data_IF_986865390424
#
_entry.id   IF_986865390424
#
_cell.length_a   1.000
_cell.length_b   1.000
_cell.length_c   1.000
_cell.angle_alpha   90.00
_cell.angle_beta   90.00
_cell.angle_gamma   90.00
#
_symmetry.space_group_name_H-M   'P 1'
#
loop_
_entity.id
_entity.type
_entity.pdbx_description
1 polymer ?
#
# COMPACT_ATOMS: atom_id res chain seq x y z
N UNK A 1 3.98 -4.31 3.40
CA UNK A 1 2.76 -3.01 3.15
C UNK A 1 2.86 -2.36 3.94
N UNK A 2 3.47 -1.07 4.72
CA UNK A 2 4.06 -0.43 5.44
C UNK A 2 2.79 0.11 6.14
N UNK A 3 2.01 0.19 6.53
CA UNK A 3 0.79 0.83 7.01
C UNK A 3 0.21 1.03 8.23
N UNK A 4 0.87 -0.17 9.16
CA UNK A 4 0.62 -0.02 10.94
C UNK A 4 1.95 0.03 11.44
N UNK A 5 1.80 0.24 12.75
CA UNK A 5 3.12 0.99 13.73
C UNK A 5 3.35 -0.88 14.24
N UNK A 6 4.28 -1.67 13.76
CA UNK A 6 4.51 -2.93 13.87
C UNK A 6 4.83 -2.88 15.48
N UNK A 7 5.52 -2.02 15.99
CA UNK A 7 6.06 -2.26 17.60
C UNK A 7 4.64 -2.13 18.19
N UNK A 8 3.93 -1.38 17.90
CA UNK A 8 2.73 -1.53 19.01
C UNK A 8 1.91 -2.63 18.51
N UNK A 9 2.20 -3.25 17.44
CA UNK A 9 1.25 -4.85 17.36
C UNK A 9 2.09 -5.52 18.18
N UNK A 10 3.37 -6.07 17.84
CA UNK A 10 4.11 -6.91 19.04
C UNK A 10 3.90 -7.03 20.23
N UNK A 11 4.05 -5.39 20.72
CA UNK A 11 3.76 -4.92 22.02
C UNK A 11 2.37 -5.43 22.73
N UNK A 12 1.59 -5.14 22.36
CA UNK A 12 -0.15 -6.07 22.78
C UNK A 12 0.03 -7.37 22.62
N UNK A 13 0.73 -8.22 21.27
CA UNK A 13 1.01 -9.72 21.18
C UNK A 13 1.90 -10.36 22.42
N UNK A 14 2.64 -9.44 22.69
CA UNK A 14 3.61 -9.70 23.56
C UNK A 14 3.03 -9.99 25.21
N UNK A 15 2.35 -9.06 25.27
CA UNK A 15 1.80 -8.74 26.67
C UNK A 15 0.35 -9.60 26.55
N UNK A 16 -0.18 -10.11 26.21
CA UNK A 16 -1.29 -10.71 25.52
C UNK A 16 -2.75 -10.00 26.10
N UNK A 17 -2.13 -8.67 25.54
CA UNK A 17 -3.48 -7.44 25.53
C UNK A 17 -3.98 -7.31 24.08
N UNK A 18 -4.04 -8.49 22.96
CA UNK A 18 -4.37 -8.24 21.79
C UNK A 18 -6.08 -7.99 21.93
N UNK A 19 -6.97 -8.10 22.73
CA UNK A 19 -8.09 -7.68 23.18
C UNK A 19 -8.33 -6.18 23.58
N UNK A 20 -7.64 -5.69 23.74
CA UNK A 20 -7.47 -4.24 24.06
C UNK A 20 -7.16 -3.64 22.66
N UNK A 21 -6.49 -4.22 21.80
CA UNK A 21 -6.14 -3.20 20.22
C UNK A 21 -7.35 -3.51 19.43
N UNK A 22 -7.58 -2.68 18.52
CA UNK A 22 -8.36 -2.07 17.59
C UNK A 22 -9.12 -3.51 16.56
N UNK A 23 -10.55 -3.75 17.19
CA UNK A 23 -11.00 -5.38 16.40
C UNK A 23 -10.61 -5.48 14.97
N UNK A 24 -11.39 -3.86 14.87
CA UNK A 24 -11.49 -3.61 12.99
C UNK A 24 -10.49 -4.07 12.38
N UNK A 25 -9.17 -3.19 13.20
CA UNK A 25 -7.66 -3.52 12.61
C UNK A 25 -7.13 -4.76 12.36
N UNK A 26 -7.35 -5.31 13.18
CA UNK A 26 -7.45 -7.06 13.75
C UNK A 26 -7.86 -7.51 12.67
N UNK A 27 -9.43 -7.85 12.60
CA UNK A 27 -10.07 -8.58 11.53
C UNK A 27 -9.38 -8.04 10.28
N UNK A 28 -9.44 -7.08 9.92
CA UNK A 28 -8.40 -6.33 8.24
C UNK A 28 -6.87 -6.93 8.35
N UNK A 29 -6.27 -7.07 9.26
CA UNK A 29 -5.22 -7.70 9.12
C UNK A 29 -5.18 -9.07 8.90
N UNK A 30 -6.10 -10.17 9.82
CA UNK A 30 -6.33 -11.47 9.32
C UNK A 30 -6.81 -11.77 7.89
N UNK A 31 -7.58 -10.44 7.38
CA UNK A 31 -7.73 -10.67 5.83
C UNK A 31 -7.06 -10.90 5.01
N UNK A 32 -5.20 -10.36 5.33
CA UNK A 32 -4.22 -9.71 4.75
C UNK A 32 -3.71 -11.45 5.19
N UNK A 33 -3.56 -11.59 6.02
CA UNK A 33 -2.64 -12.44 6.88
C UNK A 33 -2.98 -14.44 6.29
N UNK A 34 -4.57 -13.87 5.63
CA UNK A 34 -4.65 -15.25 5.07
C UNK A 34 -4.02 -15.62 3.70
N UNK A 35 -3.50 -14.89 2.88
CA UNK A 35 -2.74 -14.85 2.23
C UNK A 35 -1.88 -16.04 1.81
N UNK A 36 -1.06 -15.93 3.23
CA UNK A 36 0.26 -16.89 3.82
C UNK A 36 -0.14 -18.12 4.48
N UNK A 37 -1.51 -17.92 5.32
CA UNK A 37 -2.00 -19.46 5.81
C UNK A 37 -1.62 -20.31 5.49
N UNK A 38 -0.74 -20.97 6.02
CA UNK A 38 -0.89 -23.39 5.18
C UNK A 38 -2.41 -23.49 4.91
N UNK A 39 -2.51 -24.68 4.30
CA UNK A 39 -3.59 -25.59 3.91
C UNK A 39 -3.94 -25.99 5.77
N UNK A 40 -3.45 -26.57 5.98
CA UNK A 40 -3.24 -27.41 7.74
C UNK A 40 -4.36 -26.55 8.39
N UNK A 41 -3.49 -24.96 8.95
CA UNK A 41 -3.86 -23.94 9.65
C UNK A 41 -6.10 -23.62 9.63
N UNK A 42 -6.25 -23.41 8.06
CA UNK A 42 -7.77 -23.04 7.77
C UNK A 42 -8.33 -24.47 7.62
N UNK A 43 -7.81 -25.33 7.09
CA UNK A 43 -8.78 -26.51 7.61
C UNK A 43 -9.03 -27.06 8.65
N UNK A 44 -8.06 -27.01 10.02
CA UNK A 44 -8.10 -27.08 11.24
C UNK A 44 -9.32 -26.43 12.09
N UNK A 45 -9.67 -24.91 11.52
CA UNK A 45 -10.18 -24.14 11.73
C UNK A 45 -11.73 -24.07 10.67
N UNK A 46 -11.70 -25.22 9.98
CA UNK A 46 -12.92 -25.63 9.37
C UNK A 46 -13.35 -24.90 8.08
N UNK A 47 -12.55 -24.14 7.69
CA UNK A 47 -12.70 -23.71 6.17
C UNK A 47 -12.27 -24.08 5.21
N UNK A 48 -12.98 -24.87 4.10
CA UNK A 48 -12.79 -25.49 3.03
C UNK A 48 -11.59 -24.85 2.05
N UNK A 49 -11.16 -23.55 2.38
CA UNK A 49 -9.96 -22.63 1.53
C UNK A 49 -9.20 -21.61 2.24
N UNK A 50 -8.28 -21.22 1.88
CA UNK A 50 -7.99 -20.17 2.62
C UNK A 50 -8.76 -19.21 1.57
N UNK A 51 -9.25 -18.73 0.55
CA UNK A 51 -10.64 -18.08 -0.12
C UNK A 51 -11.90 -17.63 1.11
N UNK A 52 -12.42 -19.42 1.73
CA UNK A 52 -13.20 -19.01 2.59
C UNK A 52 -13.17 -18.61 3.74
N UNK A 53 -11.64 -18.90 4.16
CA UNK A 53 -11.30 -18.39 5.53
C UNK A 53 -11.06 -16.43 5.69
N UNK A 54 -10.73 -16.12 3.97
CA UNK A 54 -10.31 -14.79 4.10
C UNK A 54 -11.23 -14.02 3.64
N UNK A 55 -12.37 -14.59 3.20
CA UNK A 55 -13.58 -14.50 2.86
C UNK A 55 -14.83 -13.87 4.30
N UNK A 56 -14.56 -14.38 5.53
CA UNK A 56 -15.28 -14.50 6.69
C UNK A 56 -14.22 -13.26 7.20
N UNK A 57 -13.03 -13.43 7.25
CA UNK A 57 -12.36 -12.40 7.87
C UNK A 57 -12.46 -10.92 7.37
N UNK A 58 -12.57 -10.91 5.84
CA UNK A 58 -13.25 -9.91 5.06
C UNK A 58 -14.43 -9.49 5.96
N UNK A 59 -15.76 -10.23 5.65
CA UNK A 59 -16.82 -9.76 6.07
C UNK A 59 -17.21 -9.28 7.50
N UNK A 60 -16.52 -9.86 8.60
CA UNK A 60 -15.88 -9.17 10.09
C UNK A 60 -15.57 -8.26 9.84
N UNK A 61 -14.90 -7.82 9.65
CA UNK A 61 -13.70 -6.70 9.04
C UNK A 61 -15.12 -5.49 8.66
N UNK A 62 -15.49 -5.87 7.72
CA UNK A 62 -16.61 -4.76 6.88
C UNK A 62 -17.69 -4.82 7.88
N UNK A 63 -18.41 -5.38 8.59
CA UNK A 63 -19.51 -5.52 9.18
C UNK A 63 -18.77 -4.42 10.68
N UNK A 64 -17.81 -4.62 11.55
CA UNK A 64 -17.01 -3.38 12.01
C UNK A 64 -17.20 -2.05 11.93
N UNK A 65 -16.79 -2.24 10.45
CA UNK A 65 -16.39 -0.61 10.21
C UNK A 65 -17.68 0.07 9.65
N UNK A 66 -18.66 -0.65 9.49
CA UNK A 66 -20.25 -0.46 9.32
C UNK A 66 -21.15 -0.19 10.12
N UNK A 67 -20.66 -1.11 11.72
CA UNK A 67 -21.59 -0.83 12.83
C UNK A 67 -21.09 0.95 13.33
N UNK A 68 -19.61 1.21 13.08
CA UNK A 68 -19.30 2.56 13.45
C UNK A 68 -18.84 2.30 15.08
N UNK A 69 -18.56 1.44 15.65
CA UNK A 69 -17.83 1.23 16.66
C UNK A 69 -16.45 2.22 17.21
N UNK A 70 -15.64 2.38 16.15
CA UNK A 70 -14.58 2.84 15.77
C UNK A 70 -14.78 3.84 15.45
N UNK A 71 -13.92 4.86 16.30
CA UNK A 71 -14.14 6.45 15.61
C UNK A 71 -12.50 7.26 15.44
N UNK A 72 -11.65 6.11 16.19
CA UNK A 72 -10.02 6.54 15.63
C UNK A 72 -10.12 6.87 13.63
N UNK A 73 -10.23 7.96 12.95
CA UNK A 73 -9.92 8.16 12.04
C UNK A 73 -8.52 7.34 11.30
N UNK A 74 -7.50 7.50 12.00
CA UNK A 74 -6.20 6.54 11.84
C UNK A 74 -6.58 5.16 11.85
N UNK A 75 -7.00 4.52 12.41
CA UNK A 75 -7.51 3.27 12.77
C UNK A 75 -8.38 2.72 11.76
N UNK A 76 -9.61 3.68 11.19
CA UNK A 76 -10.38 3.41 10.14
C UNK A 76 -9.76 3.70 8.48
N UNK A 77 -8.39 4.27 8.22
CA UNK A 77 -7.97 4.39 7.67
C UNK A 77 -6.87 3.27 6.84
N UNK A 78 -6.35 2.94 8.18
CA UNK A 78 -5.35 2.05 8.33
C UNK A 78 -6.12 0.52 8.32
N UNK A 79 -7.44 -0.04 8.33
CA UNK A 79 -8.49 -1.10 8.38
C UNK A 79 -9.03 -0.98 6.52
N UNK A 80 -9.23 0.31 6.26
CA UNK A 80 -10.09 0.71 4.95
C UNK A 80 -8.79 0.16 3.90
N UNK A 81 -7.68 0.79 4.01
CA UNK A 81 -6.39 0.35 2.92
C UNK A 81 -5.89 -0.71 3.29
N UNK A 82 -6.29 -1.30 4.15
CA UNK A 82 -6.05 -2.99 4.32
C UNK A 82 -7.06 -3.60 3.25
N UNK A 83 -8.00 -3.45 4.02
CA UNK A 83 -9.71 -4.41 3.39
C UNK A 83 -9.52 -3.67 1.77
N UNK A 84 -8.77 -2.62 1.38
CA UNK A 84 -8.69 -2.29 -0.56
C UNK A 84 -7.87 -3.71 -1.17
N UNK A 85 -7.38 -4.50 0.06
CA UNK A 85 -6.40 -5.48 -1.41
C UNK A 85 -7.06 -6.77 -1.03
N UNK A 86 -8.01 -6.88 -0.57
CA UNK A 86 -9.49 -7.98 -0.58
C UNK A 86 -9.80 -8.31 -2.75
N UNK A 87 -9.22 -9.17 -2.90
CA UNK A 87 -9.45 -9.71 -4.43
C UNK A 87 -10.18 -10.99 -4.36
N UNK A 88 -11.40 -11.10 -4.78
CA UNK A 88 -11.82 -12.48 -4.77
C UNK A 88 -12.27 -13.20 -5.67
N UNK A 89 -12.69 -12.37 -6.26
CA UNK A 89 -13.32 -12.70 -7.96
C UNK A 89 -14.35 -11.27 -8.70
N UNK A 90 -14.31 -12.15 -10.14
CA UNK A 90 -14.98 -11.17 -10.86
C UNK A 90 -15.71 -10.27 -10.46
N UNK A 91 -16.81 -11.01 -10.01
CA UNK A 91 -18.27 -10.12 -9.47
C UNK A 91 -17.96 -9.02 -8.27
N UNK A 92 -16.75 -9.38 -7.78
CA UNK A 92 -16.15 -8.99 -6.62
C UNK A 92 -15.85 -7.52 -6.86
N UNK A 93 -15.17 -7.15 -7.74
CA UNK A 93 -14.30 -6.80 -8.36
C UNK A 93 -14.34 -4.93 -7.98
N UNK A 94 -15.04 -4.68 -7.74
CA UNK A 94 -15.49 -3.04 -7.08
C UNK A 94 -15.29 -2.43 -5.58
N UNK A 95 -15.03 -3.60 -5.02
CA UNK A 95 -14.14 -4.04 -3.63
C UNK A 95 -13.53 -2.98 -3.51
N UNK A 96 -12.01 -3.65 -3.96
CA UNK A 96 -10.54 -3.13 -4.04
C UNK A 96 -10.45 -1.32 -4.80
N UNK A 97 -11.33 -0.82 -5.37
CA UNK A 97 -11.66 0.46 -5.94
C UNK A 97 -12.25 0.96 -4.33
N UNK A 98 -13.67 0.56 -3.80
CA UNK A 98 -14.44 1.14 -2.68
C UNK A 98 -13.40 1.56 -1.54
N UNK A 99 -13.19 0.23 -1.12
CA UNK A 99 -12.27 0.64 0.03
C UNK A 99 -10.79 1.68 -0.05
N UNK A 100 -10.10 0.98 -1.31
CA UNK A 100 -9.27 2.35 -1.51
C UNK A 100 -9.41 3.36 -1.76
N UNK A 101 -10.92 4.06 -2.49
CA UNK A 101 -11.35 5.35 -2.47
C UNK A 101 -11.67 5.83 -0.77
N UNK A 102 -12.25 5.23 0.14
CA UNK A 102 -12.39 5.42 1.72
C UNK A 102 -11.44 5.67 1.98
N UNK A 103 -10.24 4.90 2.43
CA UNK A 103 -9.32 5.64 2.53
C UNK A 103 -8.11 6.40 1.76
N UNK A 104 -7.96 6.71 0.53
CA UNK A 104 -7.81 8.19 0.15
C UNK A 104 -9.31 8.97 0.90
N UNK A 105 -10.37 9.04 0.92
CA UNK A 105 -10.95 10.15 1.28
C UNK A 105 -10.47 10.63 2.98
N UNK A 106 -10.09 9.17 3.79
CA UNK A 106 -9.72 9.69 5.18
C UNK A 106 -8.10 10.39 5.06
N UNK A 107 -7.16 9.80 4.44
CA UNK A 107 -6.15 10.56 4.13
C UNK A 107 -6.37 12.33 3.74
N UNK A 108 -7.10 12.31 3.25
CA UNK A 108 -7.50 13.84 2.76
C UNK A 108 -7.88 14.54 3.79
N UNK A 109 -8.93 13.92 4.23
CA UNK A 109 -9.39 14.48 5.74
C UNK A 109 -8.59 14.66 6.87
N UNK A 110 -7.82 13.67 6.78
CA UNK A 110 -6.72 13.79 8.03
C UNK A 110 -5.28 14.81 7.31
N UNK A 111 -5.93 15.23 6.24
CA UNK A 111 -4.43 16.09 5.95
C UNK A 111 -3.66 15.82 4.89
N UNK A 112 -2.94 14.32 5.66
CA UNK A 112 -2.34 13.63 5.00
C UNK A 112 -1.26 13.82 3.83
N UNK A 113 -1.83 14.38 2.73
CA UNK A 113 -2.05 14.91 1.14
C UNK A 113 -0.93 15.97 1.23
N UNK A 114 -0.81 16.81 2.29
CA UNK A 114 -0.07 18.05 2.75
C UNK A 114 1.05 17.60 3.70
N UNK A 115 2.10 18.56 3.13
CA UNK A 115 3.56 18.78 4.02
C UNK A 115 3.24 19.12 5.52
N UNK A 116 3.25 17.98 6.29
CA UNK A 116 2.88 18.03 7.40
C UNK A 116 3.99 18.94 8.40
N UNK A 117 5.65 18.87 8.11
CA UNK A 117 6.60 20.07 8.22
C UNK A 117 6.31 21.10 7.77
N UNK A 118 5.12 21.47 7.47
CA UNK A 118 5.10 22.87 6.77
C UNK A 118 4.59 23.70 7.80
N UNK A 119 5.07 25.32 7.73
CA UNK A 119 5.01 26.55 8.63
C UNK A 119 3.39 26.79 8.86
N UNK A 120 2.53 26.00 9.96
CA UNK A 120 1.16 26.23 10.24
C UNK A 120 0.28 24.68 10.15
N UNK A 121 1.04 23.87 10.15
CA UNK A 121 0.24 22.64 9.46
C UNK A 121 -0.67 21.86 10.72
N UNK A 122 -0.14 21.78 11.42
CA UNK A 122 0.02 21.33 12.89
C UNK A 122 1.25 20.81 14.33
N UNK A 123 1.17 21.83 15.03
CA UNK A 123 2.83 21.37 16.04
C UNK A 123 2.29 20.37 17.12
N UNK A 124 1.16 19.97 16.82
CA UNK A 124 0.92 18.40 18.02
C UNK A 124 1.35 17.42 17.27
N UNK A 125 2.01 17.23 16.26
CA UNK A 125 2.48 16.25 15.25
C UNK A 125 4.12 15.91 15.95
N UNK A 126 3.57 14.35 16.21
CA UNK A 126 5.21 13.72 17.10
C UNK A 126 6.20 13.73 15.99
N UNK A 127 7.74 13.25 16.25
CA UNK A 127 8.38 12.93 15.26
C UNK A 127 8.08 11.44 14.45
N UNK A 128 7.60 10.55 15.69
CA UNK A 128 7.17 9.50 15.72
C UNK A 128 5.67 9.06 14.42
N UNK A 129 4.58 10.34 14.85
CA UNK A 129 4.10 9.89 13.46
C UNK A 129 4.26 10.68 12.28
N UNK A 130 5.55 11.02 12.22
CA UNK A 130 5.90 11.72 10.61
C UNK A 130 5.59 10.55 9.32
N UNK A 131 6.96 9.76 10.14
CA UNK A 131 7.10 8.30 8.80
C UNK A 131 5.35 7.59 8.86
N UNK A 132 4.90 7.46 9.88
CA UNK A 132 3.74 6.57 9.57
C UNK A 132 2.87 7.47 8.92
N UNK A 133 2.27 8.57 9.05
CA UNK A 133 1.60 9.69 7.75
C UNK A 133 2.36 9.80 6.26
N UNK A 134 3.64 9.90 6.00
CA UNK A 134 3.95 9.96 4.80
C UNK A 134 3.92 8.06 4.52
N UNK A 135 3.87 7.48 4.96
CA UNK A 135 3.45 5.87 4.53
C UNK A 135 2.31 5.69 4.34
N UNK A 136 1.31 6.42 5.12
CA UNK A 136 -0.10 6.18 4.76
C UNK A 136 -0.35 6.81 3.05
N UNK A 137 0.16 7.85 3.25
CA UNK A 137 -0.13 9.12 2.25
C UNK A 137 0.35 8.35 0.91
N UNK A 138 1.39 7.98 0.77
CA UNK A 138 2.51 7.28 -0.44
C UNK A 138 1.53 5.88 -0.49
N UNK A 139 0.99 5.18 0.38
CA UNK A 139 0.86 3.40 0.15
C UNK A 139 -1.00 4.07 -0.57
N UNK A 140 -1.74 5.07 -0.32
CA UNK A 140 -2.99 5.15 -1.01
C UNK A 140 -2.72 5.44 -2.38
N UNK A 141 -1.67 6.49 -2.44
CA UNK A 141 -1.13 6.93 -4.22
C UNK A 141 -0.81 5.92 -4.67
N UNK A 142 -0.11 4.97 -4.47
CA UNK A 142 0.78 3.68 -4.88
C UNK A 142 -0.57 2.57 -5.51
N UNK A 143 -1.60 2.74 -4.23
CA UNK A 143 -2.82 2.15 -4.68
C UNK A 143 -3.92 2.63 -5.41
N UNK A 144 -3.79 3.95 -5.39
CA UNK A 144 -4.52 4.62 -6.50
C UNK A 144 -3.87 4.35 -8.25
N UNK A 145 -2.88 4.23 -8.44
CA UNK A 145 -2.33 4.24 -9.26
C UNK A 145 -2.61 2.81 -10.38
N UNK A 146 -2.59 1.91 -9.31
CA UNK A 146 -2.27 0.10 -9.43
C UNK A 146 -3.48 0.00 -9.82
N UNK A 147 -4.32 0.13 -8.88
CA UNK A 147 -5.72 -0.05 -8.83
C UNK A 147 -7.01 0.88 -10.86
N UNK A 148 -6.24 1.88 -10.69
CA UNK A 148 -6.98 2.91 -11.70
C UNK A 148 -6.28 2.03 -13.08
N UNK A 149 -4.87 1.83 -13.24
CA UNK A 149 -4.51 0.93 -14.37
C UNK A 149 -5.34 -0.11 -14.63
N UNK A 150 -5.29 -0.99 -13.88
CA UNK A 150 -6.10 -2.70 -13.86
C UNK A 150 -7.71 -3.03 -14.02
N UNK A 151 -8.29 -1.74 -13.42
CA UNK A 151 -9.78 -1.67 -13.32
C UNK A 151 -10.42 -0.91 -14.81
N UNK A 152 -9.05 0.18 -15.22
CA UNK A 152 -9.58 1.30 -16.82
C UNK A 152 -10.09 2.51 -15.65
N UNK A 153 -9.88 2.69 -13.82
CA UNK A 153 -10.37 3.72 -13.46
C UNK A 153 -9.95 5.19 -13.46
N UNK A 154 -10.65 6.26 -13.51
CA UNK A 154 -10.13 7.43 -13.30
C UNK A 154 -9.06 7.62 -11.98
N UNK A 155 -7.95 8.14 -12.04
CA UNK A 155 -7.11 8.73 -11.00
C UNK A 155 -8.08 9.84 -9.90
N UNK A 156 -8.34 9.11 -8.47
CA UNK A 156 -8.52 9.85 -7.26
C UNK A 156 -7.83 10.80 -6.88
N UNK A 157 -6.15 10.64 -6.84
CA UNK A 157 -5.72 11.28 -6.03
C UNK A 157 -4.21 12.13 -7.20
N UNK A 158 -4.45 13.34 -7.57
CA UNK A 158 -3.84 14.48 -8.11
C UNK A 158 -2.86 15.09 -7.34
N UNK A 159 -1.39 15.03 -8.15
CA UNK A 159 -0.08 15.50 -7.27
C UNK A 159 -0.14 16.37 -7.23
N UNK A 160 -0.91 17.76 -7.98
CA UNK A 160 -0.90 18.92 -7.88
C UNK A 160 -1.38 19.65 -7.10
N UNK A 161 -2.53 18.98 -5.98
CA UNK A 161 -3.40 19.39 -5.08
C UNK A 161 -2.17 18.59 -3.57
N UNK A 162 -1.14 18.00 -3.71
CA UNK A 162 -0.90 17.89 -2.63
C UNK A 162 0.90 17.83 -2.21
N UNK A 163 1.15 18.25 -1.25
CA UNK A 163 3.04 18.51 -1.04
C UNK A 163 4.05 18.13 -0.25
N UNK A 164 2.95 16.67 0.64
CA UNK A 164 3.86 15.66 0.97
C UNK A 164 5.09 15.32 0.70
N UNK A 165 6.10 15.19 1.56
CA UNK A 165 7.32 15.01 1.20
C UNK A 165 7.52 13.29 0.61
N UNK A 166 8.56 13.02 -0.19
CA UNK A 166 8.68 11.82 -0.83
C UNK A 166 9.30 11.19 0.54
N UNK A 167 8.86 9.24 0.03
CA UNK A 167 8.87 8.56 1.48
C UNK A 167 10.34 8.20 1.40
N UNK A 168 10.94 8.36 2.94
CA UNK A 168 12.36 8.04 2.81
C UNK A 168 12.69 6.52 3.01
N UNK A 169 13.33 5.89 3.31
CA UNK A 169 13.85 4.49 3.52
C UNK A 169 13.96 4.39 5.06
N UNK A 170 14.11 5.39 5.82
CA UNK A 170 13.89 5.26 7.29
C UNK A 170 12.89 5.15 7.17
N UNK A 171 11.29 5.58 6.99
CA UNK A 171 10.28 5.88 7.07
C UNK A 171 10.07 3.81 7.67
N UNK A 172 10.24 3.35 6.99
CA UNK A 172 9.81 1.74 7.31
C UNK A 172 10.37 0.78 8.40
N UNK A 173 11.22 1.62 9.09
CA UNK A 173 12.26 0.97 10.34
C UNK A 173 11.95 2.32 11.20
N UNK A 174 11.03 3.35 11.49
CA UNK A 174 10.66 4.56 12.62
C UNK A 174 9.88 4.33 13.91
N UNK A 175 8.62 3.00 13.39
CA UNK A 175 8.28 2.30 14.15
C UNK A 175 8.83 1.03 14.67
N UNK A 176 10.44 0.65 14.47
CA UNK A 176 10.89 -0.89 14.58
C UNK A 176 11.97 -0.25 16.17
N UNK A 177 12.20 1.02 15.98
CA UNK A 177 13.57 1.16 17.08
C UNK A 177 12.75 1.19 18.84
N UNK A 178 14.03 0.24 19.22
CA UNK A 178 13.52 -0.14 20.41
C UNK A 178 13.26 -1.46 20.40
N UNK A 179 12.43 -2.55 19.29
CA UNK A 179 12.11 -3.83 19.24
C UNK A 179 13.43 -4.66 19.81
N UNK A 180 13.15 -5.40 20.80
CA UNK A 180 14.37 -6.33 21.08
C UNK A 180 14.45 -7.28 20.26
N UNK A 181 15.99 -7.48 19.76
CA UNK A 181 16.93 -8.38 18.73
C UNK A 181 16.09 -9.77 18.50
N UNK A 182 15.86 -10.29 20.01
CA UNK A 182 14.89 -11.63 19.41
C UNK A 182 13.50 -11.48 18.95
N UNK A 183 13.04 -10.40 19.39
CA UNK A 183 11.73 -10.21 18.51
C UNK A 183 11.85 -9.78 17.02
N UNK A 184 12.45 -9.02 16.45
CA UNK A 184 12.49 -8.39 15.62
C UNK A 184 12.94 -9.70 14.44
N UNK A 185 13.93 -10.67 14.85
CA UNK A 185 14.36 -12.00 14.57
C UNK A 185 13.45 -12.74 14.27
N UNK A 186 12.71 -12.93 14.87
CA UNK A 186 11.15 -13.70 14.86
C UNK A 186 10.14 -13.33 14.37
N UNK A 187 9.71 -12.12 14.09
CA UNK A 187 8.44 -12.00 13.03
C UNK A 187 8.80 -10.52 12.42
N UNK A 188 9.77 -10.15 12.53
CA UNK A 188 10.62 -9.30 11.01
C UNK A 188 11.29 -9.48 9.76
N UNK A 189 11.23 -9.75 8.57
CA UNK A 189 12.01 -9.95 7.46
C UNK A 189 13.54 -9.66 7.95
N UNK A 190 14.70 -10.41 7.45
CA UNK A 190 16.13 -9.98 7.14
C UNK A 190 16.52 -9.18 6.65
N UNK A 191 15.67 -9.04 5.44
CA UNK A 191 15.83 -8.23 4.26
C UNK A 191 15.24 -7.20 4.04
N UNK A 192 14.90 -6.90 5.58
CA UNK A 192 14.00 -5.42 5.17
C UNK A 192 14.18 -4.09 4.57
N UNK A 193 15.41 -3.62 5.36
CA UNK A 193 16.91 -2.72 4.27
C UNK A 193 15.86 -2.62 2.49
N UNK A 194 16.31 -3.95 2.01
CA UNK A 194 16.00 -4.10 0.73
C UNK A 194 14.56 -3.81 0.32
N UNK A 195 14.03 -4.18 1.04
CA UNK A 195 12.53 -4.36 0.93
C UNK A 195 11.56 -2.86 1.34
N UNK A 196 12.53 -2.09 2.20
CA UNK A 196 12.35 -0.87 2.07
C UNK A 196 12.72 0.10 0.87
N UNK A 197 14.17 -0.04 0.42
CA UNK A 197 14.49 0.33 -0.89
C UNK A 197 13.14 0.05 -2.14
N UNK A 198 12.87 -1.15 -1.95
CA UNK A 198 11.90 -1.32 -2.90
C UNK A 198 10.63 -0.81 -3.18
N UNK A 199 10.23 -0.49 -1.93
CA UNK A 199 9.16 0.27 -1.27
C UNK A 199 9.08 1.86 -2.09
N UNK A 200 10.68 2.33 -2.11
CA UNK A 200 10.28 3.52 -2.86
C UNK A 200 10.86 3.94 -3.92
N UNK A 201 11.22 2.82 -4.48
CA UNK A 201 11.06 2.00 -5.99
C UNK A 201 9.78 2.09 -6.76
N UNK A 202 8.93 1.29 -5.95
CA UNK A 202 7.41 1.19 -6.56
C UNK A 202 6.62 2.82 -6.18
N UNK A 203 7.01 3.60 -5.48
CA UNK A 203 6.32 5.02 -5.31
C UNK A 203 6.75 5.10 -6.47
N UNK A 204 7.98 5.36 -6.92
CA UNK A 204 8.67 6.58 -8.01
C UNK A 204 8.00 5.74 -9.42
N UNK A 205 8.19 4.15 -9.28
CA UNK A 205 6.97 3.59 -10.70
C UNK A 205 5.75 4.23 -10.39
N UNK A 206 5.22 4.10 -9.58
CA UNK A 206 3.95 4.77 -9.34
C UNK A 206 3.30 6.13 -10.13
N UNK A 207 4.61 7.33 -9.67
CA UNK A 207 4.50 8.24 -10.32
C UNK A 207 4.58 8.20 -11.48
N UNK A 208 5.55 7.96 -12.53
CA UNK A 208 5.57 7.37 -13.44
C UNK A 208 4.16 6.91 -14.18
N UNK A 209 3.55 5.83 -13.82
CA UNK A 209 2.42 5.41 -14.39
C UNK A 209 0.96 6.11 -14.05
N UNK A 210 1.44 7.49 -13.07
CA UNK A 210 0.38 8.20 -13.32
C UNK A 210 0.44 9.31 -14.15
N UNK A 211 1.98 9.64 -14.56
CA UNK A 211 1.85 10.49 -15.27
C UNK A 211 1.49 10.20 -17.06
N UNK A 212 1.89 8.63 -17.15
CA UNK A 212 0.86 8.21 -18.24
C UNK A 212 -0.45 7.91 -18.26
N UNK A 213 -0.92 7.56 -17.22
CA UNK A 213 -2.22 7.53 -17.02
C UNK A 213 -3.17 9.21 -17.42
N UNK A 214 -2.26 10.19 -16.78
CA UNK A 214 -2.89 11.35 -17.18
C UNK A 214 -2.62 12.07 -18.56
N UNK A 215 -1.78 11.31 -19.06
CA UNK A 215 -1.10 11.94 -20.59
C UNK A 215 -1.68 11.22 -21.75
N UNK A 216 -1.94 10.19 -21.77
CA UNK A 216 -2.55 8.87 -22.51
C UNK A 216 -3.87 8.49 -22.74
N UNK A 217 -4.51 8.39 -21.56
CA UNK A 217 -5.98 8.05 -21.53
C UNK A 217 -7.20 9.31 -20.81
N UNK A 218 -6.62 10.16 -20.75
CA UNK A 218 -7.84 11.47 -20.60
C UNK A 218 -8.31 11.54 -21.24
N UNK A 219 -10.16 11.60 -21.63
CA UNK A 219 -10.46 11.64 -23.02
C UNK A 219 -10.58 12.99 -23.42
N UNK A 220 -10.32 14.29 -22.44
CA UNK A 220 -10.07 15.30 -22.69
C UNK A 220 -9.06 16.39 -22.61
N UNK A 221 -7.64 15.70 -22.85
CA UNK A 221 -6.69 16.42 -23.02
C UNK A 221 -6.15 16.48 -24.11
N UNK A 222 -5.15 17.21 -24.75
CA UNK A 222 -4.48 17.06 -26.26
C UNK A 222 -3.77 16.04 -26.40
N UNK A 223 -3.62 14.56 -27.15
CA UNK A 223 -3.04 13.80 -27.72
C UNK A 223 -1.22 14.18 -26.61
N UNK A 224 -0.44 13.56 -26.17
CA UNK A 224 0.48 13.78 -25.62
C UNK A 224 1.57 14.47 -27.41
N UNK A 225 2.63 14.92 -27.16
CA UNK A 225 4.02 15.17 -28.41
C UNK A 225 4.45 14.16 -28.41
N UNK A 226 5.04 14.14 -28.96
CA UNK A 226 6.28 12.45 -29.22
C UNK A 226 7.12 13.09 -28.92
N UNK A 227 7.63 14.49 -28.56
CA UNK A 227 8.93 14.48 -27.22
C UNK A 227 8.48 14.24 -25.63
N UNK A 228 7.20 14.42 -25.48
CA UNK A 228 6.59 14.30 -24.09
C UNK A 228 6.50 12.51 -23.79
N UNK A 229 6.10 11.89 -25.05
CA UNK A 229 6.43 10.61 -24.70
C UNK A 229 7.77 10.10 -24.93
N UNK A 230 8.75 10.18 -25.81
CA UNK A 230 10.40 10.06 -25.68
C UNK A 230 10.45 10.23 -24.62
N UNK A 231 10.45 11.39 -23.43
CA UNK A 231 10.44 12.10 -22.34
C UNK A 231 10.54 10.54 -21.39
N UNK A 232 8.99 10.21 -21.43
CA UNK A 232 8.50 9.37 -20.47
C UNK A 232 9.29 8.23 -20.57
N UNK A 233 9.46 7.83 -21.57
CA UNK A 233 10.27 6.19 -22.05
C UNK A 233 11.55 6.45 -21.90
N UNK A 234 12.19 7.78 -21.67
CA UNK A 234 13.32 7.94 -21.19
C UNK A 234 13.35 7.90 -19.42
N UNK A 235 12.70 8.03 -19.00
CA UNK A 235 12.50 8.39 -17.05
C UNK A 235 12.45 7.03 -16.76
N UNK A 236 11.43 6.13 -17.64
CA UNK A 236 11.26 4.80 -17.52
C UNK A 236 12.63 3.98 -17.81
N UNK A 237 13.14 4.01 -18.68
CA UNK A 237 14.43 3.45 -18.76
C UNK A 237 15.60 3.52 -17.94
N UNK A 238 15.71 5.05 -17.76
CA UNK A 238 16.67 5.32 -16.52
C UNK A 238 16.40 4.68 -15.24
N UNK A 239 15.00 4.45 -14.94
CA UNK A 239 14.97 3.44 -13.90
C UNK A 239 15.85 2.07 -13.56
N UNK A 240 15.97 1.42 -14.94
CA UNK A 240 17.13 0.57 -15.15
C UNK A 240 16.68 -0.65 -13.74
N UNK A 241 15.78 -1.46 -14.30
CA UNK A 241 15.71 -2.70 -13.14
C UNK A 241 16.00 -4.06 -13.86
N UNK A 242 16.70 -4.60 -12.71
CA UNK A 242 17.30 -6.13 -13.04
C UNK A 242 16.48 -7.08 -13.35
N UNK A 243 16.84 -7.83 -14.56
CA UNK A 243 15.76 -8.83 -15.32
C UNK A 243 15.48 -9.96 -14.01
N UNK A 244 16.80 -10.00 -13.59
CA UNK A 244 17.09 -11.22 -12.53
C UNK A 244 16.95 -10.40 -11.02
N UNK A 245 16.14 -11.07 -9.58
CA UNK A 245 16.43 -11.17 -8.44
C UNK A 245 17.57 -11.64 -8.22
N UNK A 246 18.46 -11.03 -7.07
CA UNK A 246 19.65 -11.60 -6.53
C UNK A 246 19.16 -12.58 -5.48
N UNK A 247 19.76 -13.71 -6.68
CA UNK A 247 19.47 -15.36 -5.82
C UNK A 247 19.85 -15.33 -4.17
N UNK A 248 20.32 -14.39 -3.93
CA UNK A 248 19.93 -14.29 -2.11
C UNK A 248 19.64 -13.34 -1.20
N UNK A 249 18.01 -13.07 -2.38
CA UNK A 249 17.11 -12.12 -1.76
C UNK A 249 16.39 -13.42 -0.80
N UNK A 250 16.06 -13.14 -0.05
CA UNK A 250 14.40 -13.80 0.84
C UNK A 250 13.43 -14.38 -0.25
N UNK A 251 12.13 -15.42 -0.07
CA UNK A 251 11.24 -15.53 -0.84
C UNK A 251 10.27 -13.80 -0.87
N UNK A 252 10.32 -13.37 0.26
CA UNK A 252 9.73 -11.98 0.14
C UNK A 252 10.04 -10.77 -0.15
N UNK A 253 11.34 -10.80 -0.46
CA UNK A 253 12.24 -9.92 -1.59
C UNK A 253 11.91 -10.20 -2.61
N UNK A 254 12.55 -11.22 -3.41
CA UNK A 254 12.19 -11.88 -4.38
C UNK A 254 10.74 -11.87 -5.23
N UNK A 255 9.55 -11.83 -4.04
CA UNK A 255 8.14 -11.28 -4.39
C UNK A 255 8.09 -10.25 -4.92
N UNK A 256 8.69 -9.05 -4.38
CA UNK A 256 8.46 -7.74 -4.14
C UNK A 256 9.35 -7.37 -5.35
N UNK A 257 10.61 -7.82 -5.68
CA UNK A 257 11.09 -7.51 -6.81
C UNK A 257 10.81 -7.93 -8.31
N UNK A 258 9.91 -8.84 -8.10
CA UNK A 258 8.64 -9.40 -9.62
C UNK A 258 7.21 -8.39 -9.51
N UNK A 259 6.78 -7.71 -8.47
CA UNK A 259 6.06 -7.44 -8.21
C UNK A 259 6.30 -5.62 -8.48
N UNK A 260 7.54 -5.59 -8.84
CA UNK A 260 8.48 -3.86 -9.04
C UNK A 260 8.33 -4.31 -10.74
N UNK A 261 8.92 -5.15 -11.41
CA UNK A 261 8.90 -5.74 -12.52
C UNK A 261 7.46 -5.51 -13.15
N UNK A 262 6.24 -6.03 -12.81
CA UNK A 262 4.98 -6.24 -12.89
C UNK A 262 4.83 -4.28 -13.39
N UNK A 263 5.10 -3.70 -12.54
CA UNK A 263 5.11 -2.37 -12.61
C UNK A 263 5.36 -1.75 -13.86
N UNK A 264 7.14 -1.99 -13.87
CA UNK A 264 7.93 -1.49 -15.13
C UNK A 264 7.57 -2.09 -16.51
N UNK A 265 6.60 -3.17 -16.78
CA UNK A 265 6.07 -3.39 -17.64
C UNK A 265 5.14 -2.76 -18.09
N UNK A 266 4.27 -2.84 -17.18
CA UNK A 266 2.92 -1.79 -17.36
C UNK A 266 2.74 -0.75 -17.97
N UNK A 267 4.45 0.04 -17.17
CA UNK A 267 4.17 1.32 -17.38
C UNK A 267 5.09 1.56 -18.78
N UNK A 268 5.47 0.21 -19.69
CA UNK A 268 6.27 0.42 -20.63
C UNK A 268 5.74 0.36 -21.74
N UNK A 269 4.26 -0.97 -21.15
CA UNK A 269 3.56 -1.41 -22.28
C UNK A 269 2.29 -0.32 -22.40
N UNK A 270 2.26 0.51 -21.63
CA UNK A 270 1.40 1.52 -21.46
C UNK A 270 1.30 2.69 -22.29
N UNK A 271 2.78 2.77 -22.89
CA UNK A 271 3.67 3.56 -23.78
C UNK A 271 3.51 3.23 -25.21
N UNK A 272 3.33 1.77 -25.17
CA UNK A 272 3.39 1.06 -26.31
C UNK A 272 2.13 1.84 -27.19
N UNK A 273 0.94 1.09 -26.47
CA UNK A 273 -0.35 1.47 -26.57
C UNK A 273 -0.88 2.62 -27.04
N UNK A 274 -0.50 3.54 -26.19
CA UNK A 274 -0.11 5.06 -26.42
C UNK A 274 0.38 5.58 -27.85
N UNK A 275 1.48 4.86 -28.22
CA UNK A 275 2.34 5.72 -29.76
C UNK A 275 1.32 4.90 -30.79
N UNK A 276 0.23 4.21 -30.72
CA UNK A 276 -0.59 3.47 -31.79
C UNK A 276 -1.68 4.03 -31.75
#
# INVERSE_FOLDING_TARGET
MPVLEADKLLEYHRSKRLHEYSLILMWSLFTISCNYVPAEIYESEGFTSRKAMKAEMFSRAVCLYHNGGEKNKFTLLQATLLLGFWNSDIEDHMQPWHWSGQAINLCQVLGLHRDIDSVGYNTNITERQRPLFRRLWWTCFWRDRWISVALGRPLRINLDDSDTPDPLVTDMAADLEGIPESISAAYLPRDLPQLAEKWIQLIHMAKLLGKILTQCYQLRRPKPTIAQIDSLESEILRFGLADHPDPMLSRLATFYHYHLQLHYQLSHLGHILSAL
#
